data_IF_278257737655
#
_entry.id   IF_278257737655
#
_cell.length_a   1.000
_cell.length_b   1.000
_cell.length_c   1.000
_cell.angle_alpha   90.00
_cell.angle_beta   90.00
_cell.angle_gamma   90.00
#
_symmetry.space_group_name_H-M   'P 1'
#
loop_
_entity.id
_entity.type
_entity.pdbx_description
1 polymer ?
#
# COMPACT_ATOMS: atom_id res chain seq x y z
N UNK A 1 -19.97 -22.89 -14.77
CA UNK A 1 -19.80 -21.23 -14.06
C UNK A 1 -18.63 -20.51 -14.22
N UNK A 2 -18.90 -19.12 -14.33
CA UNK A 2 -17.96 -18.11 -14.76
C UNK A 2 -16.78 -18.45 -13.51
N UNK A 3 -15.81 -17.78 -13.80
CA UNK A 3 -14.85 -17.92 -12.28
C UNK A 3 -14.51 -16.65 -11.48
N UNK A 4 -15.76 -15.44 -12.47
CA UNK A 4 -16.08 -14.52 -11.16
C UNK A 4 -17.18 -14.80 -10.52
N UNK A 5 -18.23 -15.62 -10.87
CA UNK A 5 -19.28 -16.31 -10.11
C UNK A 5 -18.53 -17.03 -9.36
N UNK A 6 -18.03 -17.58 -9.29
CA UNK A 6 -17.43 -18.54 -8.28
C UNK A 6 -17.07 -17.52 -7.21
N UNK A 7 -15.74 -16.76 -7.36
CA UNK A 7 -15.29 -15.84 -6.44
C UNK A 7 -16.54 -15.15 -5.78
N UNK A 8 -17.14 -14.04 -6.44
CA UNK A 8 -18.20 -13.59 -5.82
C UNK A 8 -19.18 -14.71 -5.01
N UNK A 9 -19.57 -15.77 -5.40
CA UNK A 9 -20.46 -16.44 -5.29
C UNK A 9 -21.99 -16.04 -5.48
N UNK A 10 -22.07 -15.18 -6.64
CA UNK A 10 -23.12 -14.80 -7.19
C UNK A 10 -23.63 -15.65 -8.93
N UNK A 11 -24.81 -15.41 -9.29
CA UNK A 11 -25.08 -15.78 -10.63
C UNK A 11 -24.77 -14.48 -11.34
N UNK A 12 -24.11 -14.66 -12.69
CA UNK A 12 -24.01 -13.48 -13.87
C UNK A 12 -24.72 -13.90 -14.75
N UNK A 13 -25.35 -13.18 -15.54
CA UNK A 13 -26.31 -13.73 -16.99
C UNK A 13 -25.15 -13.85 -18.11
N UNK A 14 -24.94 -15.19 -18.19
CA UNK A 14 -24.15 -15.63 -19.67
C UNK A 14 -23.58 -14.36 -20.44
N UNK A 15 -24.34 -13.73 -21.08
CA UNK A 15 -23.97 -12.33 -21.88
C UNK A 15 -23.37 -10.85 -21.39
N UNK A 16 -23.32 -11.17 -20.18
CA UNK A 16 -22.64 -9.81 -18.95
C UNK A 16 -21.10 -9.89 -19.72
N UNK A 17 -20.78 -8.41 -20.39
CA UNK A 17 -19.33 -8.17 -20.18
C UNK A 17 -18.64 -7.36 -19.42
N UNK A 18 -17.67 -7.84 -18.85
CA UNK A 18 -17.16 -7.05 -18.48
C UNK A 18 -15.87 -6.21 -18.37
N UNK A 19 -15.41 -5.11 -18.55
CA UNK A 19 -14.54 -4.50 -19.24
C UNK A 19 -13.26 -3.71 -17.96
N UNK A 20 -14.09 -3.56 -17.41
CA UNK A 20 -13.31 -2.96 -16.20
C UNK A 20 -13.90 -2.93 -14.45
N UNK A 21 -13.64 -2.93 -13.31
CA UNK A 21 -13.63 -2.86 -11.93
C UNK A 21 -13.37 -1.80 -11.43
N UNK A 22 -14.21 -1.21 -10.56
CA UNK A 22 -14.34 0.07 -9.79
C UNK A 22 -15.28 0.02 -8.66
N UNK A 23 -15.09 0.75 -7.46
CA UNK A 23 -15.27 1.25 -6.24
C UNK A 23 -16.40 2.64 -6.31
N UNK A 24 -15.65 3.29 -7.41
CA UNK A 24 -16.03 4.84 -7.65
C UNK A 24 -17.14 4.92 -8.81
N UNK A 25 -17.96 5.69 -8.23
CA UNK A 25 -19.43 6.07 -9.32
C UNK A 25 -19.13 6.58 -10.60
N UNK A 26 -17.63 7.59 -10.33
CA UNK A 26 -17.35 8.26 -11.32
C UNK A 26 -16.54 8.00 -11.95
N UNK A 27 -15.80 6.69 -12.18
CA UNK A 27 -15.04 5.70 -12.87
C UNK A 27 -15.36 4.93 -13.64
N UNK A 28 -17.08 4.95 -13.18
CA UNK A 28 -18.11 4.16 -14.06
C UNK A 28 -17.71 4.01 -15.81
N UNK A 29 -17.56 3.49 -16.41
CA UNK A 29 -17.83 3.20 -17.79
C UNK A 29 -18.23 2.24 -18.39
N UNK A 30 -19.01 1.96 -20.12
CA UNK A 30 -19.79 0.62 -20.48
C UNK A 30 -18.95 -0.70 -20.06
N UNK A 31 -20.36 -1.13 -19.77
CA UNK A 31 -19.46 -2.83 -19.13
C UNK A 31 -18.50 -2.64 -18.09
N UNK A 32 -18.57 -2.05 -17.06
CA UNK A 32 -18.17 -2.03 -15.67
C UNK A 32 -18.91 -3.07 -14.57
N UNK A 33 -18.01 -3.82 -13.67
CA UNK A 33 -18.85 -4.06 -12.32
C UNK A 33 -18.28 -3.21 -11.45
N UNK A 34 -19.05 -2.75 -10.87
CA UNK A 34 -18.81 -1.55 -9.80
C UNK A 34 -19.05 -1.67 -8.05
N UNK A 35 -18.34 -2.24 -7.42
CA UNK A 35 -18.41 -2.54 -5.77
C UNK A 35 -18.43 -1.00 -5.39
N UNK A 36 -19.73 -0.90 -4.40
CA UNK A 36 -20.27 -0.56 -3.42
C UNK A 36 -20.12 -0.96 -2.57
N UNK A 37 -19.29 -0.65 -1.62
CA UNK A 37 -18.44 -0.86 -0.30
C UNK A 37 -18.44 0.41 0.77
N UNK A 38 -18.13 -0.21 2.08
CA UNK A 38 -17.81 0.99 3.24
C UNK A 38 -17.23 2.24 2.90
N UNK A 39 -18.17 3.54 2.79
CA UNK A 39 -17.15 4.87 2.63
C UNK A 39 -16.70 4.81 3.69
N UNK A 40 -16.44 6.72 3.62
CA UNK A 40 -16.03 7.33 4.91
C UNK A 40 -17.21 8.05 5.62
N UNK A 41 -18.22 8.30 4.34
CA UNK A 41 -19.49 9.17 4.61
C UNK A 41 -20.43 8.47 4.52
N UNK A 42 -20.48 7.71 3.62
CA UNK A 42 -21.63 7.08 2.74
C UNK A 42 -21.16 5.81 2.29
N UNK A 43 -22.34 4.74 2.59
CA UNK A 43 -22.28 3.47 1.89
C UNK A 43 -22.09 3.66 0.11
N UNK A 44 -21.35 3.07 -0.36
CA UNK A 44 -21.34 2.71 -1.96
C UNK A 44 -22.24 1.78 -2.55
N UNK A 45 -23.47 1.47 -1.29
CA UNK A 45 -24.58 0.82 -2.50
C UNK A 45 -25.57 1.91 -2.84
N UNK A 46 -25.37 2.87 -2.05
CA UNK A 46 -26.53 4.41 -2.55
C UNK A 46 -25.91 4.62 -3.85
N UNK A 47 -24.63 4.39 -4.56
CA UNK A 47 -24.27 4.98 -6.26
C UNK A 47 -24.56 3.37 -6.92
N UNK A 48 -24.97 2.36 -6.16
CA UNK A 48 -25.28 1.12 -7.32
C UNK A 48 -26.37 1.15 -8.35
N UNK A 49 -27.26 1.89 -8.11
CA UNK A 49 -28.71 2.33 -9.33
C UNK A 49 -27.85 3.31 -10.24
N UNK A 50 -26.99 4.21 -9.37
CA UNK A 50 -26.31 5.34 -10.28
C UNK A 50 -25.46 4.62 -11.41
N UNK A 51 -24.69 3.78 -10.60
CA UNK A 51 -24.17 3.40 -11.64
C UNK A 51 -24.44 2.30 -12.90
N UNK A 52 -24.83 1.74 -12.74
CA UNK A 52 -25.97 1.21 -13.56
C UNK A 52 -26.23 1.98 -14.42
N UNK A 53 -26.85 3.17 -14.41
CA UNK A 53 -27.37 4.24 -15.36
C UNK A 53 -26.58 4.40 -15.95
N UNK A 54 -25.37 4.84 -15.53
CA UNK A 54 -23.61 5.23 -15.83
C UNK A 54 -23.06 4.10 -16.95
N UNK A 55 -23.62 2.93 -17.44
CA UNK A 55 -23.68 1.87 -17.83
C UNK A 55 -22.67 0.40 -17.85
N UNK A 56 -22.70 0.12 -16.04
CA UNK A 56 -21.77 -0.73 -15.28
C UNK A 56 -22.84 -2.06 -15.84
N UNK A 57 -22.71 -2.80 -16.01
CA UNK A 57 -22.98 -4.40 -16.47
C UNK A 57 -23.52 -5.03 -14.76
N UNK A 58 -23.11 -4.71 -14.37
CA UNK A 58 -23.41 -5.36 -12.40
C UNK A 58 -23.02 -4.42 -12.03
N UNK A 59 -23.44 -3.84 -10.58
CA UNK A 59 -23.14 -3.56 -9.33
C UNK A 59 -23.25 -4.59 -8.29
N UNK A 60 -22.47 -4.73 -7.67
CA UNK A 60 -22.10 -5.54 -5.76
C UNK A 60 -21.95 -4.60 -4.93
N UNK A 61 -22.57 -5.16 -3.63
CA UNK A 61 -22.45 -4.71 -2.72
C UNK A 61 -22.70 -5.18 -0.83
N UNK A 62 -22.56 -4.83 -0.34
CA UNK A 62 -22.14 -5.78 1.24
C UNK A 62 -22.92 -4.69 2.28
N UNK A 63 -24.01 -3.71 1.90
CA UNK A 63 -24.88 -3.44 3.16
C UNK A 63 -26.35 -4.52 3.10
N UNK A 64 -26.36 -5.00 4.10
CA UNK A 64 -27.17 -5.57 4.73
C UNK A 64 -28.77 -4.89 5.07
N UNK A 65 -28.33 -3.48 5.08
CA UNK A 65 -29.90 -3.19 5.46
C UNK A 65 -30.46 -1.85 4.05
N UNK A 66 -29.85 -2.54 3.00
CA UNK A 66 -30.08 -2.06 1.86
C UNK A 66 -30.71 -3.07 0.62
N UNK A 67 -31.87 -2.63 0.49
CA UNK A 67 -32.88 -3.76 -0.63
C UNK A 67 -32.71 -2.83 -2.10
N UNK A 68 -32.22 -3.56 -2.57
CA UNK A 68 -32.40 -2.56 -4.43
C UNK A 68 -32.62 -3.64 -5.06
N UNK A 69 -33.87 -3.32 -5.77
CA UNK A 69 -34.97 -4.28 -6.89
C UNK A 69 -34.79 -4.54 -8.07
N UNK A 70 -33.74 -3.57 -8.60
CA UNK A 70 -32.94 -3.84 -9.50
C UNK A 70 -32.07 -4.91 -10.02
N UNK A 71 -32.36 -6.01 -10.55
CA UNK A 71 -31.85 -7.35 -10.98
C UNK A 71 -30.47 -7.16 -11.27
N UNK A 72 -29.23 -6.36 -11.55
CA UNK A 72 -28.12 -6.11 -11.79
C UNK A 72 -27.26 -5.46 -10.76
N UNK A 73 -28.05 -5.27 -9.60
CA UNK A 73 -27.93 -4.66 -8.29
C UNK A 73 -27.50 -6.11 -6.78
N UNK A 74 -26.51 -6.67 -6.73
CA UNK A 74 -26.61 -8.08 -6.31
C UNK A 74 -25.86 -7.71 -4.78
N UNK A 75 -26.14 -8.29 -3.77
CA UNK A 75 -25.94 -7.88 -2.58
C UNK A 75 -24.75 -9.56 -2.30
N UNK A 76 -23.59 -9.12 -1.21
CA UNK A 76 -22.85 -10.18 -1.76
C UNK A 76 -21.90 -9.92 0.28
N UNK A 77 -22.46 -11.10 1.10
CA UNK A 77 -21.86 -11.09 2.38
C UNK A 77 -20.17 -11.44 2.26
N UNK A 78 -19.55 -10.23 3.29
CA UNK A 78 -18.00 -10.56 3.01
C UNK A 78 -17.57 -10.14 1.86
N UNK A 79 -17.97 -9.09 0.89
CA UNK A 79 -17.47 -8.49 -0.19
C UNK A 79 -15.86 -8.53 -0.10
N UNK A 80 -15.61 -7.64 0.80
CA UNK A 80 -14.39 -7.35 0.94
C UNK A 80 -13.28 -8.02 0.67
N UNK A 81 -13.48 -9.60 1.64
CA UNK A 81 -12.55 -10.88 1.46
C UNK A 81 -12.68 -11.25 0.06
N UNK A 82 -13.37 -10.62 -0.89
CA UNK A 82 -13.14 -11.31 -2.24
C UNK A 82 -12.57 -10.63 -3.48
N UNK A 83 -12.71 -8.65 -3.01
CA UNK A 83 -11.79 -8.23 -3.67
C UNK A 83 -10.98 -8.32 -3.93
N UNK A 84 -9.67 -8.80 -3.56
CA UNK A 84 -8.47 -9.41 -4.46
C UNK A 84 -8.44 -10.63 -5.18
N UNK A 85 -8.92 -11.04 -4.72
CA UNK A 85 -9.35 -12.79 -5.70
C UNK A 85 -9.91 -12.37 -6.91
N UNK A 86 -11.07 -11.67 -6.36
CA UNK A 86 -11.30 -10.87 -8.12
C UNK A 86 -10.65 -9.95 -9.01
N UNK A 87 -9.72 -9.49 -8.34
CA UNK A 87 -9.41 -8.22 -9.38
C UNK A 87 -7.97 -8.78 -10.01
N UNK A 88 -7.13 -10.43 -8.96
CA UNK A 88 -5.75 -11.32 -9.48
C UNK A 88 -6.98 -11.69 -10.48
N UNK A 89 -8.32 -12.71 -10.64
CA UNK A 89 -8.38 -12.91 -11.70
C UNK A 89 -8.68 -12.21 -12.82
N UNK A 90 -9.59 -10.89 -12.74
CA UNK A 90 -9.80 -10.21 -13.55
C UNK A 90 -8.58 -9.33 -14.47
N UNK A 91 -7.44 -9.07 -13.60
CA UNK A 91 -6.50 -8.68 -14.37
C UNK A 91 -4.93 -9.69 -14.79
N UNK A 92 -5.67 -10.75 -14.50
CA UNK A 92 -5.13 -12.10 -14.57
C UNK A 92 -3.03 -11.68 -13.74
N UNK A 93 -3.38 -11.04 -12.58
CA UNK A 93 -2.29 -10.98 -12.02
C UNK A 93 -2.38 -11.33 -10.24
N UNK A 94 -1.33 -11.86 -10.01
CA UNK A 94 -1.39 -12.49 -8.77
C UNK A 94 -0.55 -11.32 -8.20
N UNK A 95 -1.46 -10.50 -7.25
CA UNK A 95 -0.83 -9.33 -6.35
C UNK A 95 0.21 -9.58 -5.50
N UNK A 96 -0.21 -10.53 -4.61
CA UNK A 96 1.16 -11.25 -3.50
C UNK A 96 2.54 -11.91 -4.39
N UNK A 97 2.75 -11.67 -5.68
CA UNK A 97 3.68 -12.54 -6.20
C UNK A 97 4.40 -11.18 -6.20
N UNK A 98 4.01 -10.28 -6.31
CA UNK A 98 4.86 -8.73 -6.18
C UNK A 98 5.37 -8.47 -4.70
N UNK A 99 6.97 -8.03 -5.21
CA UNK A 99 7.61 -7.14 -3.79
C UNK A 99 6.81 -5.99 -3.54
N UNK A 100 6.47 -5.52 -2.46
CA UNK A 100 5.61 -4.52 -1.66
C UNK A 100 7.07 -3.86 -0.38
N UNK A 101 7.43 -2.94 -0.80
CA UNK A 101 8.22 -2.12 -0.34
C UNK A 101 7.17 -1.02 0.14
N UNK A 102 7.23 -0.65 1.47
CA UNK A 102 5.80 0.22 2.15
C UNK A 102 6.55 1.11 3.77
N UNK A 103 5.63 2.34 3.02
CA UNK A 103 7.02 3.90 3.81
C UNK A 103 5.50 4.48 4.27
N UNK A 104 5.04 4.56 6.01
CA UNK A 104 4.51 5.42 6.20
C UNK A 104 5.24 6.40 7.32
N UNK A 105 4.63 7.29 7.65
CA UNK A 105 5.19 8.53 8.40
C UNK A 105 4.82 9.78 8.34
N UNK A 106 4.86 11.08 9.34
CA UNK A 106 4.42 12.19 8.86
C UNK A 106 5.58 12.63 7.89
N UNK A 107 6.65 12.61 8.05
CA UNK A 107 7.76 13.09 7.12
C UNK A 107 8.11 12.09 6.40
N UNK A 108 8.76 12.35 5.06
CA UNK A 108 10.15 11.60 4.34
C UNK A 108 9.24 10.43 3.46
N UNK A 109 8.13 10.13 3.58
CA UNK A 109 7.36 8.64 2.85
C UNK A 109 8.09 9.29 1.28
N UNK A 110 7.75 10.00 0.76
CA UNK A 110 8.01 10.42 -0.96
C UNK A 110 9.25 9.79 -0.85
N UNK A 111 10.32 11.02 0.02
CA UNK A 111 11.61 10.37 -0.25
C UNK A 111 12.05 9.44 0.07
N UNK A 112 11.82 8.32 0.98
CA UNK A 112 12.56 7.21 1.23
C UNK A 112 12.03 6.36 0.06
N UNK A 113 10.33 6.36 -0.20
CA UNK A 113 9.67 5.70 -1.32
C UNK A 113 10.71 5.49 -2.52
N UNK A 114 10.74 6.77 -2.81
CA UNK A 114 11.47 7.22 -4.45
C UNK A 114 12.91 6.69 -4.24
N UNK A 115 13.75 7.47 -3.72
CA UNK A 115 15.24 6.63 -3.43
C UNK A 115 15.09 5.22 -3.36
N UNK A 116 14.16 4.27 -2.70
CA UNK A 116 14.23 2.88 -2.27
C UNK A 116 13.57 2.28 -3.93
N UNK A 117 12.70 2.97 -4.62
CA UNK A 117 12.70 2.89 -5.58
C UNK A 117 14.40 3.19 -6.63
N UNK A 118 14.96 4.31 -7.11
CA UNK A 118 15.99 4.25 -7.52
C UNK A 118 17.04 3.53 -7.31
N UNK A 119 17.07 2.47 -6.02
CA UNK A 119 18.25 2.08 -5.55
C UNK A 119 18.10 0.71 -6.08
N UNK A 120 16.53 0.02 -6.44
CA UNK A 120 16.46 -1.02 -6.93
C UNK A 120 16.50 -1.37 -8.28
N UNK A 121 15.92 0.12 -8.81
CA UNK A 121 16.44 0.20 -10.79
C UNK A 121 17.99 -0.15 -10.80
N UNK A 122 18.74 0.91 -9.83
CA UNK A 122 20.17 1.12 -9.90
C UNK A 122 21.04 -0.38 -9.83
N UNK A 123 20.12 -1.34 -9.13
CA UNK A 123 20.78 -2.13 -8.35
C UNK A 123 20.10 -2.98 -10.32
N UNK A 124 19.61 -3.31 -11.04
CA UNK A 124 18.77 -4.01 -12.16
C UNK A 124 17.69 -4.26 -11.99
N UNK A 125 16.96 -3.93 -10.89
CA UNK A 125 15.92 -4.65 -10.46
C UNK A 125 14.31 -3.92 -10.92
N UNK A 126 13.45 -4.63 -11.17
CA UNK A 126 12.10 -3.81 -12.11
C UNK A 126 11.21 -3.39 -10.81
N UNK A 127 11.04 -2.26 -11.14
CA UNK A 127 10.60 -1.54 -9.68
C UNK A 127 9.57 -0.46 -10.06
N UNK A 128 8.36 -0.18 -9.44
CA UNK A 128 8.06 0.94 -9.36
C UNK A 128 7.54 1.48 -8.38
N UNK A 129 7.61 2.99 -8.49
CA UNK A 129 7.60 3.85 -7.36
C UNK A 129 5.65 4.52 -7.55
N UNK A 130 5.16 4.33 -6.53
CA UNK A 130 3.78 4.91 -6.41
C UNK A 130 3.57 5.53 -5.07
N UNK A 131 3.25 6.85 -4.77
CA UNK A 131 2.80 8.06 -3.91
C UNK A 131 2.44 9.30 -4.63
N UNK A 132 2.97 10.25 -3.81
CA UNK A 132 2.68 11.84 -4.27
C UNK A 132 3.14 12.28 -5.21
N UNK A 133 4.66 11.74 -5.85
CA UNK A 133 5.19 12.23 -7.05
C UNK A 133 4.17 11.52 -8.09
N UNK A 134 3.36 11.03 -8.05
CA UNK A 134 2.47 9.95 -9.29
C UNK A 134 3.41 8.64 -9.21
N UNK A 135 3.34 7.99 -10.26
CA UNK A 135 4.05 6.78 -10.50
C UNK A 135 4.93 6.96 -11.66
N UNK A 136 6.29 5.91 -11.19
CA UNK A 136 7.13 6.08 -12.11
C UNK A 136 7.68 4.29 -12.35
N UNK A 137 7.62 3.93 -13.45
CA UNK A 137 8.14 2.44 -13.59
C UNK A 137 9.53 2.34 -14.23
N UNK A 138 10.30 1.97 -13.58
CA UNK A 138 12.12 2.12 -14.03
C UNK A 138 12.00 3.27 -14.16
N UNK A 139 13.16 4.35 -15.47
CA UNK A 139 13.13 5.23 -15.41
C UNK A 139 12.00 6.51 -15.85
N UNK A 140 10.80 5.76 -15.91
CA UNK A 140 10.15 6.53 -17.22
C UNK A 140 8.96 6.70 -16.15
N UNK A 141 7.99 7.95 -16.11
CA UNK A 141 7.57 8.48 -15.48
C UNK A 141 5.98 8.11 -16.38
N UNK A 142 5.04 7.91 -15.44
CA UNK A 142 3.78 7.54 -16.37
C UNK A 142 2.47 7.98 -15.77
N UNK A 143 1.71 8.39 -16.56
CA UNK A 143 0.77 9.49 -15.66
C UNK A 143 -0.55 8.19 -15.56
N UNK A 144 -0.84 8.21 -14.50
CA UNK A 144 -2.01 7.65 -13.72
C UNK A 144 -2.95 8.41 -12.94
N UNK A 145 -4.02 8.81 -13.03
CA UNK A 145 -5.23 9.02 -12.18
C UNK A 145 -5.63 8.13 -11.25
N UNK A 146 -5.07 8.15 -10.67
CA UNK A 146 -5.88 7.52 -8.76
C UNK A 146 -6.19 8.70 -8.07
N UNK A 147 -7.31 8.25 -7.31
CA UNK A 147 -8.30 9.34 -6.88
C UNK A 147 -7.33 10.30 -5.68
N UNK A 148 -6.58 9.71 -5.18
CA UNK A 148 -5.71 9.84 -3.48
C UNK A 148 -4.38 10.45 -4.40
N UNK A 149 -4.19 11.68 -3.36
CA UNK A 149 -2.66 12.29 -4.03
C UNK A 149 -1.54 11.38 -3.60
N UNK A 150 -1.55 10.36 -2.55
CA UNK A 150 -0.66 9.65 -2.74
C UNK A 150 -0.68 7.84 -2.29
N UNK A 151 -2.13 7.33 -2.03
CA UNK A 151 -1.79 6.19 -2.07
C UNK A 151 -3.58 5.86 -2.95
N UNK A 152 -2.81 4.87 -3.71
CA UNK A 152 -4.06 4.47 -4.59
C UNK A 152 -4.84 3.48 -3.68
N UNK A 153 -6.33 3.07 -4.09
CA UNK A 153 -6.57 2.35 -3.47
C UNK A 153 -6.46 0.91 -4.19
N UNK A 154 -6.94 0.13 -3.78
CA UNK A 154 -6.95 -1.90 -4.21
C UNK A 154 -7.43 -1.95 -5.84
N UNK A 155 -8.47 -1.24 -6.18
CA UNK A 155 -8.69 -1.43 -7.58
C UNK A 155 -7.85 -0.05 -8.46
N UNK A 156 -7.36 0.51 -8.10
CA UNK A 156 -6.40 1.59 -8.78
C UNK A 156 -4.93 1.10 -8.82
N UNK A 157 -4.29 0.66 -7.80
CA UNK A 157 -3.31 -0.06 -7.75
C UNK A 157 -3.28 -1.55 -8.81
N UNK A 158 -4.14 -2.03 -8.82
CA UNK A 158 -4.21 -3.02 -9.68
C UNK A 158 -4.73 -2.83 -11.64
N UNK A 159 -5.37 -1.53 -10.98
CA UNK A 159 -5.24 -1.05 -12.88
C UNK A 159 -3.96 -0.54 -13.15
N UNK A 160 -2.77 0.02 -12.30
CA UNK A 160 -1.67 0.66 -12.38
C UNK A 160 -0.69 -0.52 -12.66
N UNK A 161 -0.84 -1.47 -12.10
CA UNK A 161 0.09 -2.60 -11.88
C UNK A 161 -0.07 -3.36 -13.34
N UNK A 162 -1.73 -3.51 -13.81
CA UNK A 162 -1.65 -4.11 -14.89
C UNK A 162 -1.82 -3.34 -16.65
N UNK A 163 -1.45 -2.34 -16.15
CA UNK A 163 -1.27 -1.18 -17.43
C UNK A 163 0.13 -0.96 -17.72
N UNK A 164 1.29 -2.07 -17.03
CA UNK A 164 2.72 -1.72 -17.07
C UNK A 164 3.02 -3.27 -17.76
N UNK A 165 3.89 -2.92 -18.75
CA UNK A 165 4.90 -3.90 -19.98
C UNK A 165 6.17 -4.37 -18.83
N UNK A 166 5.38 -4.87 -17.82
CA UNK A 166 7.00 -5.81 -17.45
C UNK A 166 6.77 -7.49 -17.52
N UNK A 167 8.38 -7.58 -17.30
CA UNK A 167 8.97 -8.83 -17.92
C UNK A 167 9.33 -10.03 -16.76
N UNK A 168 9.23 -9.62 -15.44
CA UNK A 168 9.94 -10.29 -14.99
C UNK A 168 8.96 -10.96 -14.00
N UNK A 169 9.31 -12.12 -13.29
CA UNK A 169 8.29 -12.90 -12.81
C UNK A 169 7.34 -12.44 -11.44
N UNK A 170 8.11 -11.17 -10.76
CA UNK A 170 7.80 -10.19 -10.16
C UNK A 170 8.10 -8.85 -10.14
N UNK A 171 7.38 -7.74 -9.37
CA UNK A 171 7.60 -6.34 -9.30
C UNK A 171 7.85 -5.64 -8.35
N UNK A 172 8.85 -4.87 -7.86
CA UNK A 172 9.33 -4.12 -6.88
C UNK A 172 8.83 -3.22 -6.64
N UNK A 173 7.46 -2.98 -5.79
CA UNK A 173 6.27 -2.11 -5.26
C UNK A 173 7.03 -1.05 -4.40
N UNK A 174 7.53 0.33 -4.74
CA UNK A 174 8.06 1.08 -3.99
C UNK A 174 6.62 1.67 -3.04
N UNK A 175 5.51 1.71 -2.72
CA UNK A 175 4.76 2.49 -1.88
C UNK A 175 4.66 3.49 -0.80
N UNK A 176 4.17 4.29 -0.78
CA UNK A 176 3.85 4.91 -0.18
C UNK A 176 2.26 5.07 0.97
N UNK A 177 2.17 5.01 1.96
CA UNK A 177 1.08 4.96 2.84
C UNK A 177 0.74 6.06 3.67
N UNK A 178 -0.22 6.58 3.26
CA UNK A 178 -0.66 7.47 4.16
C UNK A 178 -1.62 6.81 5.70
N UNK A 179 -1.54 7.75 6.46
CA UNK A 179 -2.60 7.22 7.98
C UNK A 179 -3.71 7.22 7.53
N UNK A 180 -4.50 7.96 6.46
CA UNK A 180 -6.26 8.03 5.84
C UNK A 180 -6.02 6.34 5.08
N UNK A 181 -5.05 5.94 4.21
CA UNK A 181 -5.09 4.75 3.24
C UNK A 181 -5.14 3.89 4.70
N UNK A 182 -4.78 3.44 6.11
CA UNK A 182 -4.27 2.65 6.71
C UNK A 182 -5.61 2.21 7.35
N UNK A 183 -6.38 3.34 7.81
CA UNK A 183 -7.27 3.57 8.58
C UNK A 183 -8.59 3.02 7.93
N UNK A 184 -8.68 3.66 6.28
CA UNK A 184 -9.66 3.51 5.29
C UNK A 184 -9.73 1.74 4.57
N UNK A 185 -8.51 1.18 5.43
CA UNK A 185 -8.13 -0.10 4.67
C UNK A 185 -8.40 -0.54 3.51
N UNK A 186 -7.31 0.88 2.29
CA UNK A 186 -7.43 0.98 1.03
C UNK A 186 -6.89 -0.32 0.00
N UNK A 187 -5.66 -0.78 0.85
CA UNK A 187 -5.14 -1.73 0.20
C UNK A 187 -5.90 -3.24 0.08
N UNK A 188 -6.41 -2.96 0.54
CA UNK A 188 -7.86 -4.22 0.96
C UNK A 188 -6.83 -5.59 1.68
N UNK A 189 -6.76 -6.75 1.18
CA UNK A 189 -6.10 -7.61 2.13
C UNK A 189 -5.05 -8.18 1.19
N UNK A 190 -3.89 -7.10 1.08
CA UNK A 190 -2.30 -7.26 0.65
C UNK A 190 -2.28 -8.48 2.01
N UNK A 191 -1.68 -9.43 1.62
CA UNK A 191 -1.31 -10.34 2.63
C UNK A 191 0.06 -10.63 3.04
N UNK A 192 1.43 -9.71 2.20
CA UNK A 192 2.84 -10.00 2.46
C UNK A 192 3.30 -8.61 1.96
N UNK A 193 4.25 -8.33 2.94
CA UNK A 193 4.97 -6.93 2.64
C UNK A 193 6.59 -7.39 2.98
N UNK A 194 6.97 -7.34 1.59
CA UNK A 194 8.42 -7.15 1.94
C UNK A 194 9.25 -6.20 3.31
N UNK A 195 8.95 -5.29 3.20
CA UNK A 195 8.68 -4.76 4.54
C UNK A 195 7.82 -3.49 4.44
N UNK A 196 7.35 -3.61 5.98
CA UNK A 196 6.52 -2.53 6.37
C UNK A 196 7.64 -1.20 7.29
N UNK A 197 7.49 -0.17 6.91
CA UNK A 197 7.97 1.09 7.58
C UNK A 197 7.70 2.00 8.25
N UNK A 198 8.14 2.16 9.54
CA UNK A 198 7.27 3.42 10.43
C UNK A 198 8.40 4.28 9.98
N UNK A 199 8.51 5.77 9.31
CA UNK A 199 10.07 6.41 9.65
C UNK A 199 9.36 7.41 10.78
N UNK A 200 8.90 8.22 10.85
CA UNK A 200 8.74 8.99 12.48
C UNK A 200 7.23 9.18 12.41
N UNK A 201 6.56 9.83 13.85
CA UNK A 201 5.19 10.21 14.13
C UNK A 201 5.52 11.41 14.95
N UNK A 202 4.58 12.46 13.93
CA UNK A 202 4.79 13.89 14.84
C UNK A 202 2.86 14.20 14.69
N UNK A 203 3.63 15.52 15.22
CA UNK A 203 1.55 15.94 15.12
C UNK A 203 0.88 16.53 14.23
N UNK A 204 0.18 15.95 13.47
CA UNK A 204 -0.66 16.13 11.96
C UNK A 204 -1.90 15.67 11.79
N UNK A 205 -2.35 15.53 10.61
CA UNK A 205 -3.88 15.40 10.11
C UNK A 205 -5.14 15.25 11.08
N UNK A 206 -4.95 16.05 12.47
CA UNK A 206 -5.43 16.34 13.34
C UNK A 206 -7.22 16.21 13.11
N UNK A 207 -7.35 17.31 12.09
CA UNK A 207 -8.35 17.20 11.47
C UNK A 207 -9.61 16.03 11.14
N UNK A 208 -8.76 15.25 10.75
CA UNK A 208 -9.18 13.72 10.06
C UNK A 208 -9.10 13.09 11.54
N UNK A 209 -8.18 12.34 12.10
CA UNK A 209 -7.84 11.67 13.35
C UNK A 209 -8.14 12.02 14.59
N UNK A 210 -8.78 13.41 14.92
CA UNK A 210 -9.14 13.90 16.00
C UNK A 210 -7.99 14.29 17.12
N UNK A 211 -7.30 13.19 17.22
CA UNK A 211 -6.14 13.77 18.27
C UNK A 211 -4.66 12.52 17.95
N UNK A 212 -3.61 12.78 18.16
CA UNK A 212 -2.75 12.40 17.82
C UNK A 212 -2.41 10.43 18.10
N UNK A 213 -2.95 10.37 18.93
CA UNK A 213 -3.62 9.11 19.68
C UNK A 213 -3.84 7.50 18.33
N UNK A 214 -5.19 8.52 17.81
CA UNK A 214 -5.77 7.68 16.58
C UNK A 214 -5.10 8.24 15.21
N UNK A 215 -4.34 8.73 15.07
CA UNK A 215 -3.46 9.24 14.29
C UNK A 215 -1.83 7.86 14.23
N UNK A 216 -1.59 8.11 15.70
CA UNK A 216 -0.54 6.90 15.91
C UNK A 216 -1.37 5.51 15.44
N UNK A 217 -2.42 5.48 16.11
CA UNK A 217 -3.31 3.88 16.00
C UNK A 217 -3.02 3.84 14.55
N UNK A 218 -3.71 4.24 13.84
CA UNK A 218 -3.72 4.28 12.57
C UNK A 218 -2.17 4.23 11.70
N UNK A 219 -1.49 3.95 11.86
CA UNK A 219 -0.05 4.25 11.22
C UNK A 219 0.62 2.69 11.91
N UNK A 220 0.35 2.55 13.21
CA UNK A 220 0.84 1.08 14.04
C UNK A 220 0.15 -0.15 12.66
N UNK A 221 -1.15 0.02 11.99
CA UNK A 221 -2.37 -0.65 11.15
C UNK A 221 -1.19 -1.06 10.24
N UNK A 222 0.44 -1.13 9.50
CA UNK A 222 0.64 -1.46 9.00
C UNK A 222 1.51 -2.60 9.29
N UNK A 223 1.44 -2.97 10.50
CA UNK A 223 2.24 -3.52 10.94
C UNK A 223 1.36 -4.95 11.62
N UNK A 224 0.00 -4.76 11.09
CA UNK A 224 -0.88 -5.81 10.96
C UNK A 224 -0.84 -6.91 9.95
N UNK A 225 -0.71 -5.90 8.73
CA UNK A 225 -0.13 -6.88 7.68
C UNK A 225 0.96 -7.79 7.82
N UNK A 226 1.03 -8.96 7.61
CA UNK A 226 2.17 -9.69 7.54
C UNK A 226 3.79 -9.12 6.48
N UNK A 227 4.66 -9.39 7.05
CA UNK A 227 5.85 -8.37 6.81
C UNK A 227 7.61 -9.28 6.89
N UNK A 228 8.04 -9.59 5.62
CA UNK A 228 9.38 -9.85 6.01
C UNK A 228 10.14 -8.88 7.03
N UNK A 229 10.08 -7.72 6.99
CA UNK A 229 10.72 -6.84 8.06
C UNK A 229 9.89 -5.88 8.25
N UNK A 230 9.78 -5.46 9.68
CA UNK A 230 9.35 -4.24 10.22
C UNK A 230 10.32 -3.15 10.45
N UNK A 231 10.13 -1.72 9.98
CA UNK A 231 11.53 -0.75 10.09
C UNK A 231 10.07 0.16 10.98
N UNK A 232 11.08 0.54 12.62
CA UNK A 232 10.92 1.84 12.58
C UNK A 232 11.79 2.51 13.86
N UNK A 233 11.29 4.12 13.71
CA UNK A 233 12.20 4.84 14.08
C UNK A 233 12.24 4.85 15.14
N UNK A 234 13.42 5.26 15.88
CA UNK A 234 13.76 5.22 17.68
C UNK A 234 12.56 6.30 18.43
N UNK A 235 12.19 7.18 17.97
CA UNK A 235 11.52 8.35 18.43
C UNK A 235 9.70 7.47 18.53
N UNK A 236 9.24 6.81 16.99
CA UNK A 236 8.20 6.41 17.30
C UNK A 236 8.21 4.74 18.08
N UNK A 237 9.67 4.18 17.93
CA UNK A 237 9.49 2.82 18.53
C UNK A 237 9.40 2.87 20.19
N UNK A 238 9.04 3.87 20.83
CA UNK A 238 8.47 4.36 22.03
C UNK A 238 7.13 3.47 22.58
N UNK A 239 6.52 4.13 21.32
CA UNK A 239 5.35 3.69 21.18
C UNK A 239 4.70 2.33 20.80
N UNK A 240 5.31 1.37 20.40
CA UNK A 240 5.33 0.23 19.64
C UNK A 240 4.72 -1.11 20.56
N UNK A 241 5.07 -0.66 22.59
CA UNK A 241 4.79 -1.32 23.31
C UNK A 241 3.42 -1.09 23.73
N UNK A 242 2.51 -0.34 23.52
CA UNK A 242 1.13 -0.29 23.16
C UNK A 242 0.19 -1.57 22.53
N UNK A 243 1.05 -2.29 21.51
CA UNK A 243 0.61 -2.59 20.30
C UNK A 243 1.05 -4.25 20.84
N UNK A 244 -0.06 -5.15 21.15
CA UNK A 244 0.64 -6.59 21.84
C UNK A 244 0.44 -7.23 20.10
N UNK A 245 -0.14 -7.25 19.14
CA UNK A 245 -0.08 -7.73 17.90
C UNK A 245 1.62 -7.20 17.06
N UNK A 246 2.52 -6.67 17.54
CA UNK A 246 3.78 -6.23 16.83
C UNK A 246 4.64 -7.55 17.70
N UNK A 247 3.99 -8.25 19.51
CA UNK A 247 5.08 -8.90 19.90
C UNK A 247 4.30 -10.70 19.45
N UNK A 248 3.72 -10.84 19.42
CA UNK A 248 3.57 -12.03 18.67
C UNK A 248 4.14 -12.39 17.31
N UNK A 249 4.31 -11.79 16.34
CA UNK A 249 4.58 -11.67 15.50
C UNK A 249 6.13 -12.57 15.41
N UNK A 250 6.68 -13.99 14.64
CA UNK A 250 7.64 -13.89 14.66
C UNK A 250 8.90 -13.31 14.10
N UNK A 251 8.78 -11.98 13.40
CA UNK A 251 9.22 -10.97 12.89
C UNK A 251 9.96 -10.08 13.75
N UNK A 252 10.80 -9.94 14.05
CA UNK A 252 11.45 -8.83 15.27
C UNK A 252 11.04 -7.66 14.27
N UNK A 253 10.62 -6.51 15.42
CA UNK A 253 10.72 -5.23 15.03
C UNK A 253 12.01 -4.27 15.24
N UNK A 254 12.63 -3.53 13.68
CA UNK A 254 14.26 -3.44 14.03
C UNK A 254 13.71 -1.87 13.91
N UNK A 255 14.72 -1.46 15.15
CA UNK A 255 14.76 -0.12 15.32
C UNK A 255 15.65 0.37 14.40
N UNK A 256 15.65 1.76 14.33
CA UNK A 256 16.48 2.40 13.59
C UNK A 256 16.79 3.77 14.21
N UNK A 257 17.85 3.78 14.40
CA UNK A 257 18.68 5.69 15.11
C UNK A 257 19.96 5.86 14.53
N UNK A 258 19.82 7.27 14.47
CA UNK A 258 21.08 8.31 14.18
C UNK A 258 21.38 8.79 15.97
N UNK A 259 20.71 7.85 17.08
CA UNK A 259 21.32 8.65 18.17
C UNK A 259 21.65 7.62 19.38
N UNK A 260 21.32 6.10 19.42
CA UNK A 260 21.62 5.26 20.14
C UNK A 260 22.61 4.18 19.00
N UNK A 261 23.31 4.34 19.52
CA UNK A 261 24.22 3.19 18.52
C UNK A 261 24.14 1.80 19.15
N UNK A 262 23.27 1.48 19.72
CA UNK A 262 22.85 0.00 20.25
C UNK A 262 21.49 -0.25 19.86
N UNK A 263 21.15 0.31 18.72
CA UNK A 263 19.89 0.26 18.18
C UNK A 263 20.59 -0.90 17.00
N UNK A 264 19.38 -1.76 16.99
CA UNK A 264 19.21 -2.59 15.35
C UNK A 264 19.85 -1.69 14.16
N UNK A 265 19.49 -1.00 13.55
CA UNK A 265 20.33 -0.36 12.72
C UNK A 265 20.69 1.72 13.62
N UNK A 266 21.91 1.50 13.64
CA UNK A 266 22.59 2.90 13.64
C UNK A 266 23.07 3.40 12.52
N UNK A 267 23.14 4.68 12.20
CA UNK A 267 23.18 5.60 11.33
C UNK A 267 24.17 6.81 11.54
N UNK A 268 24.81 7.76 10.95
CA UNK A 268 25.59 8.72 11.26
C UNK A 268 25.89 9.15 9.66
N UNK A 269 25.68 10.47 9.74
CA UNK A 269 25.62 11.57 8.91
C UNK A 269 27.05 11.88 9.27
N UNK A 270 27.99 11.61 8.14
CA UNK A 270 29.48 12.01 8.52
C UNK A 270 29.87 13.08 7.74
N UNK A 271 29.17 13.54 6.88
CA UNK A 271 29.30 14.95 5.76
C UNK A 271 27.88 15.06 4.95
N UNK A 272 27.85 16.08 4.95
CA UNK A 272 26.73 16.95 4.31
C UNK A 272 26.49 18.28 3.34
N UNK A 273 26.62 17.77 2.45
CA UNK A 273 26.61 19.16 1.42
C UNK A 273 24.93 19.05 0.66
N UNK A 274 25.16 20.55 -0.33
CA UNK A 274 23.89 20.88 -1.05
C UNK A 274 23.49 19.62 -2.01
N UNK A 275 24.57 18.94 -2.21
CA UNK A 275 24.76 17.80 -3.63
C UNK A 275 24.83 17.06 -3.07
N UNK A 276 25.64 16.45 -1.87
CA UNK A 276 26.28 15.55 -1.75
C UNK A 276 25.87 14.99 -0.04
N UNK A 277 25.54 13.92 -0.13
CA UNK A 277 25.68 13.26 1.84
C UNK A 277 26.70 11.86 2.03
N UNK A 278 27.25 11.70 3.10
CA UNK A 278 28.27 10.81 3.45
C UNK A 278 27.62 10.11 4.42
N UNK A 279 27.17 8.86 4.99
CA UNK A 279 26.85 8.23 5.93
C UNK A 279 27.39 7.40 6.41
N UNK A 280 27.20 6.69 7.46
CA UNK A 280 27.79 5.16 8.28
C UNK A 280 26.69 4.72 8.80
N UNK A 281 26.32 3.48 8.32
CA UNK A 281 25.35 2.21 8.75
C UNK A 281 25.87 1.69 8.89
N UNK A 282 25.71 1.06 11.09
CA UNK A 282 26.35 0.20 11.82
C UNK A 282 25.32 -0.67 11.72
N UNK A 283 24.94 -2.38 11.41
CA UNK A 283 23.94 -3.09 11.71
C UNK A 283 24.79 -4.08 13.07
N UNK A 284 23.73 -3.92 13.81
CA UNK A 284 24.12 -4.47 15.50
C UNK A 284 23.39 -5.71 15.43
N UNK A 285 22.46 -5.58 14.77
CA UNK A 285 21.20 -7.06 14.84
C UNK A 285 21.18 -7.06 13.34
N UNK A 286 20.96 -8.53 12.81
CA UNK A 286 20.16 -8.78 11.52
C UNK A 286 18.87 -8.67 11.52
N UNK A 287 18.06 -7.86 10.48
CA UNK A 287 16.68 -7.84 10.52
C UNK A 287 16.16 -9.45 10.30
N UNK A 288 16.90 -10.22 9.86
CA UNK A 288 16.72 -11.42 9.62
C UNK A 288 17.05 -12.78 10.73
N UNK A 289 17.25 -12.31 11.84
CA UNK A 289 17.44 -12.97 12.90
C UNK A 289 19.20 -13.72 13.11
N UNK A 290 19.57 -13.51 12.05
CA UNK A 290 21.13 -14.32 12.00
C UNK A 290 21.64 -13.39 13.35
N UNK A 291 21.87 -14.47 14.51
CA UNK A 291 23.25 -13.01 15.24
C UNK A 291 24.79 -12.84 14.44
N UNK A 292 24.51 -11.54 14.02
CA UNK A 292 25.91 -10.70 13.77
C UNK A 292 26.75 -10.97 14.37
N UNK A 293 27.62 -12.03 14.38
CA UNK A 293 28.80 -12.34 15.32
C UNK A 293 29.88 -11.25 15.23
N UNK A 294 30.00 -10.46 14.03
CA UNK A 294 30.77 -9.12 13.68
C UNK A 294 29.42 -8.16 13.42
N UNK A 295 29.56 -6.87 14.36
CA UNK A 295 28.88 -5.42 13.42
C UNK A 295 29.23 -5.07 12.13
N UNK A 296 28.46 -5.39 11.14
CA UNK A 296 28.70 -4.74 9.92
C UNK A 296 28.60 -3.36 9.77
N UNK A 297 30.00 -2.64 9.35
CA UNK A 297 29.87 -1.64 9.36
C UNK A 297 29.75 -1.06 7.41
N UNK A 298 29.01 -0.45 7.39
CA UNK A 298 28.65 0.05 5.78
C UNK A 298 29.26 1.90 5.97
N UNK A 299 29.82 2.04 4.28
CA UNK A 299 30.15 3.83 4.56
C UNK A 299 29.09 4.01 3.04
N UNK A 300 28.69 4.80 2.63
CA UNK A 300 27.58 5.38 1.74
C UNK A 300 27.85 6.80 1.52
N UNK A 301 27.56 7.40 0.02
CA UNK A 301 27.57 8.14 -0.36
C UNK A 301 26.23 8.13 -1.36
N UNK A 302 25.14 9.10 -1.02
CA UNK A 302 24.33 9.75 -1.81
C UNK A 302 24.52 10.60 -2.70
N UNK A 303 24.35 11.31 -3.92
CA UNK A 303 24.29 12.72 -4.63
C UNK A 303 23.08 12.96 -4.55
N UNK A 304 22.25 13.82 -3.79
CA UNK A 304 20.91 14.29 -4.12
C UNK A 304 20.93 15.64 -4.79
N UNK A 305 20.50 15.13 -6.23
CA UNK A 305 20.41 16.16 -7.12
C UNK A 305 19.15 17.47 -6.72
N UNK A 306 19.23 18.35 -7.20
CA UNK A 306 18.38 19.69 -6.64
C UNK A 306 16.76 19.99 -7.45
N UNK A 307 16.41 18.39 -7.87
CA UNK A 307 15.00 18.36 -8.38
C UNK A 307 13.96 17.93 -7.53
N UNK A 308 14.19 17.98 -6.42
CA UNK A 308 13.16 17.69 -5.03
C UNK A 308 13.01 18.82 -4.40
#
# INVERSE_FOLDING_TARGET
MNEYENILGIQIPKDTKISSATNSSKKVIKDSIFFGLQGTKIHGSNYAEEAINLGASIAVHNDPNVIIKNKKVLYIKNLEEKINKFLDAFYKIDINSNNFFTFTGTNGKTSTAYLCHQLLVNMGYESIYIGTLGCQHNNNKFQTSFSSKTTPDIFELFEIISSLDWRLDSLNICLEISSHALDQKRLGDIFWLNSASILNIADEHLDYHKNISSYRDAKFEIFKINSSIKLIDEDSFKYSKKYNFIKDNDHKLTCISNKNNFSDIFYKITKMSVCKSEFEILINNDPQGYEAENKKKYKFSCELFPEF
#
